data_IF_721650818468
#
_entry.id   IF_721650818468
#
_cell.length_a   1.000
_cell.length_b   1.000
_cell.length_c   1.000
_cell.angle_alpha   90.00
_cell.angle_beta   90.00
_cell.angle_gamma   90.00
#
_symmetry.space_group_name_H-M   'P 1'
#
loop_
_entity.id
_entity.type
_entity.pdbx_description
1 polymer ?
#
# COMPACT_ATOMS: atom_id res chain seq x y z
N UNK A 1 19.01 33.68 -70.75
CA UNK A 1 19.59 33.60 -69.76
C UNK A 1 18.57 33.95 -67.97
N UNK A 2 18.43 32.88 -67.26
CA UNK A 2 18.98 32.29 -66.73
C UNK A 2 19.90 32.92 -65.48
N UNK A 3 19.79 32.85 -64.14
CA UNK A 3 19.29 31.84 -63.12
C UNK A 3 18.89 32.90 -61.92
N UNK A 4 17.65 32.36 -61.01
CA UNK A 4 17.94 31.48 -60.29
C UNK A 4 18.43 32.13 -58.88
N UNK A 5 17.84 32.71 -57.73
CA UNK A 5 18.27 31.99 -56.46
C UNK A 5 17.71 32.58 -55.68
N UNK A 6 16.97 30.82 -54.93
CA UNK A 6 16.36 30.72 -54.20
C UNK A 6 16.46 31.22 -52.97
N UNK A 7 16.05 31.81 -51.98
CA UNK A 7 16.18 31.72 -50.50
C UNK A 7 15.08 31.60 -49.62
N UNK A 8 14.63 30.02 -49.50
CA UNK A 8 14.70 29.69 -48.37
C UNK A 8 13.81 30.37 -46.84
N UNK A 9 12.11 30.46 -46.84
CA UNK A 9 11.40 30.72 -45.52
C UNK A 9 11.79 29.62 -44.90
N UNK A 10 12.36 29.61 -43.67
CA UNK A 10 12.81 29.05 -42.37
C UNK A 10 11.90 29.19 -41.25
N UNK A 11 10.03 28.52 -41.83
CA UNK A 11 9.83 28.61 -40.26
C UNK A 11 10.35 28.05 -39.21
N UNK A 12 10.95 28.38 -38.69
CA UNK A 12 11.39 27.74 -37.06
C UNK A 12 10.40 28.13 -35.74
N UNK A 13 9.29 26.84 -36.43
CA UNK A 13 8.63 26.77 -34.97
C UNK A 13 9.55 26.68 -33.55
N UNK A 14 9.98 27.24 -32.82
CA UNK A 14 10.57 27.38 -31.86
C UNK A 14 10.14 26.92 -30.37
N UNK A 15 10.56 25.46 -30.81
CA UNK A 15 9.96 23.91 -29.68
C UNK A 15 10.58 24.23 -28.49
N UNK A 16 9.94 24.22 -27.31
CA UNK A 16 9.94 25.05 -26.20
C UNK A 16 11.72 24.11 -25.95
N UNK A 17 12.10 24.36 -25.65
CA UNK A 17 13.69 24.42 -25.41
C UNK A 17 13.96 24.71 -23.89
N UNK A 18 13.36 24.15 -22.89
CA UNK A 18 13.44 24.55 -21.56
C UNK A 18 13.98 23.68 -21.04
N UNK A 19 15.44 22.85 -21.51
CA UNK A 19 16.71 22.44 -20.70
C UNK A 19 17.22 23.67 -20.36
N UNK A 20 17.51 23.45 -18.93
CA UNK A 20 17.75 24.28 -17.69
C UNK A 20 19.33 25.08 -18.67
N UNK A 21 19.49 26.07 -19.08
CA UNK A 21 21.35 26.34 -18.97
C UNK A 21 21.90 25.92 -17.47
N UNK A 22 23.01 24.91 -17.43
CA UNK A 22 23.57 24.75 -15.85
C UNK A 22 23.63 25.84 -15.37
N UNK A 23 23.29 26.43 -15.02
CA UNK A 23 23.69 27.90 -13.58
C UNK A 23 25.04 27.12 -13.16
N UNK A 24 26.20 27.89 -13.32
CA UNK A 24 27.50 27.67 -12.60
C UNK A 24 27.30 27.37 -10.93
N UNK A 25 27.52 26.35 -10.26
CA UNK A 25 27.61 25.78 -9.07
C UNK A 25 28.12 27.03 -7.74
N UNK A 26 27.04 27.76 -7.28
CA UNK A 26 27.82 28.57 -6.37
C UNK A 26 28.49 27.83 -4.88
N UNK A 27 28.44 26.73 -4.74
CA UNK A 27 29.03 26.04 -3.81
C UNK A 27 28.86 24.31 -4.35
N UNK A 28 30.22 23.21 -4.25
CA UNK A 28 30.31 22.16 -4.34
C UNK A 28 30.58 21.79 -6.05
N UNK A 29 30.29 20.34 -6.58
CA UNK A 29 30.95 19.60 -5.61
C UNK A 29 31.60 19.38 -4.21
N UNK A 30 30.93 18.92 -3.30
CA UNK A 30 31.69 18.32 -2.08
C UNK A 30 31.25 17.21 -1.42
N UNK A 31 32.38 16.50 -1.15
CA UNK A 31 31.91 14.98 -0.45
C UNK A 31 32.41 14.76 1.01
N UNK A 32 31.39 14.25 1.34
CA UNK A 32 31.16 14.38 2.81
C UNK A 32 30.98 12.54 3.38
N UNK A 33 31.93 11.88 3.95
CA UNK A 33 31.94 10.44 4.07
C UNK A 33 31.39 10.42 5.29
N UNK A 34 31.43 9.01 5.81
CA UNK A 34 30.85 7.87 7.00
C UNK A 34 32.22 7.57 7.72
N UNK A 35 32.91 8.50 8.17
CA UNK A 35 34.25 8.11 9.13
C UNK A 35 34.34 7.23 10.22
N UNK A 36 33.40 7.73 11.06
CA UNK A 36 32.79 6.85 12.43
C UNK A 36 32.16 6.05 12.07
N UNK A 37 31.98 4.55 12.52
CA UNK A 37 30.97 3.87 12.30
C UNK A 37 30.19 3.15 13.15
N UNK A 38 29.21 2.25 12.83
CA UNK A 38 28.33 1.58 13.85
C UNK A 38 27.17 2.75 15.07
N UNK A 39 26.99 3.60 14.07
CA UNK A 39 25.80 4.17 14.38
C UNK A 39 26.07 5.41 15.42
N UNK A 40 27.63 5.74 15.03
CA UNK A 40 28.13 7.45 15.80
C UNK A 40 27.91 8.28 14.87
N UNK A 41 28.27 9.59 14.98
CA UNK A 41 27.62 10.84 14.42
C UNK A 41 29.26 11.15 13.63
N UNK A 42 28.98 11.51 12.18
CA UNK A 42 30.09 11.98 11.37
C UNK A 42 29.26 13.64 10.91
N UNK A 43 29.62 14.32 12.14
CA UNK A 43 29.22 16.34 11.79
C UNK A 43 30.44 16.91 10.76
N UNK A 44 29.75 17.03 9.96
CA UNK A 44 30.74 18.19 9.07
C UNK A 44 29.85 19.81 9.04
N UNK A 45 30.46 20.84 9.51
CA UNK A 45 30.33 21.98 9.24
C UNK A 45 31.07 22.93 8.11
N UNK A 46 30.56 23.87 7.55
CA UNK A 46 31.10 24.38 5.97
C UNK A 46 29.75 26.02 6.50
N UNK A 47 30.64 26.56 5.78
CA UNK A 47 30.11 27.91 5.08
C UNK A 47 30.29 28.12 3.73
N UNK A 48 29.76 28.90 2.52
CA UNK A 48 29.43 29.32 1.64
C UNK A 48 28.62 30.67 1.48
N UNK A 49 29.50 31.50 0.21
CA UNK A 49 28.87 33.01 0.00
C UNK A 49 27.88 32.61 -1.08
N UNK A 50 26.94 33.47 -1.12
CA UNK A 50 25.47 33.60 -2.44
C UNK A 50 25.41 34.84 -2.45
N UNK A 51 24.55 35.05 -3.83
CA UNK A 51 24.02 35.79 -3.49
C UNK A 51 22.37 35.75 -2.89
N UNK A 52 21.77 36.63 -2.43
CA UNK A 52 20.11 36.32 -1.85
C UNK A 52 19.30 36.15 -3.09
N UNK A 53 18.55 34.42 -2.81
CA UNK A 53 17.92 34.25 -3.82
C UNK A 53 17.62 32.88 -3.48
N UNK A 54 16.73 31.85 -4.27
CA UNK A 54 16.25 30.47 -4.26
C UNK A 54 17.19 29.71 -5.03
N UNK A 55 17.53 28.42 -4.24
CA UNK A 55 18.81 27.81 -4.46
C UNK A 55 18.12 26.50 -4.06
N UNK A 56 18.79 25.32 -5.39
CA UNK A 56 18.62 23.64 -5.39
C UNK A 56 19.80 23.72 -4.85
N UNK A 57 19.57 22.75 -3.52
CA UNK A 57 20.29 21.68 -2.78
C UNK A 57 20.41 20.43 -3.49
N UNK A 58 21.24 20.13 -3.89
CA UNK A 58 21.35 18.24 -4.68
C UNK A 58 22.46 18.09 -3.68
N UNK A 59 21.66 17.14 -2.53
CA UNK A 59 21.94 16.06 -1.87
C UNK A 59 22.50 15.19 -2.68
N UNK A 60 23.28 14.18 -3.09
CA UNK A 60 23.46 12.59 -3.55
C UNK A 60 24.11 12.08 -2.86
N UNK A 61 23.66 10.94 -2.22
CA UNK A 61 23.97 9.56 -1.78
C UNK A 61 24.65 8.28 -2.84
N UNK A 62 25.83 8.77 -2.36
CA UNK A 62 26.74 7.46 -2.80
C UNK A 62 26.75 7.78 -4.29
N UNK A 63 27.77 6.80 -5.26
CA UNK A 63 28.00 6.87 -6.33
C UNK A 63 26.77 5.97 -6.87
N UNK A 64 26.61 4.86 -6.13
CA UNK A 64 25.62 3.52 -6.88
C UNK A 64 24.89 3.14 -5.03
N UNK A 65 24.13 2.35 -5.33
CA UNK A 65 23.65 1.15 -4.39
C UNK A 65 24.56 -0.02 -3.58
N UNK A 66 24.68 -0.03 -2.68
CA UNK A 66 24.49 0.51 -1.25
C UNK A 66 25.53 1.74 -0.83
N UNK A 67 26.23 2.20 -1.05
CA UNK A 67 27.06 3.22 -1.16
C UNK A 67 26.13 4.39 -0.55
N UNK A 68 25.37 5.11 -0.07
CA UNK A 68 24.58 5.43 0.46
C UNK A 68 24.69 5.48 1.96
N UNK A 69 24.37 6.79 2.88
CA UNK A 69 23.76 7.04 3.95
C UNK A 69 23.00 6.37 4.81
N UNK A 70 22.83 5.56 5.69
CA UNK A 70 21.53 4.97 6.40
C UNK A 70 21.21 5.95 6.61
N UNK A 71 21.61 6.94 7.86
CA UNK A 71 20.92 8.08 8.77
C UNK A 71 21.51 9.22 8.05
N UNK A 72 20.69 11.05 7.80
CA UNK A 72 21.30 11.57 7.92
C UNK A 72 20.28 12.77 8.29
N UNK A 73 20.72 14.44 8.91
CA UNK A 73 20.43 15.49 9.12
C UNK A 73 21.46 16.56 8.37
N UNK A 74 20.33 17.81 8.03
CA UNK A 74 20.86 18.36 7.37
C UNK A 74 20.31 19.67 8.23
N UNK A 75 21.29 20.78 8.28
CA UNK A 75 21.11 22.13 8.81
C UNK A 75 21.36 22.97 8.16
N UNK A 76 20.88 24.33 8.24
CA UNK A 76 21.18 25.65 7.23
C UNK A 76 20.78 26.69 8.14
N UNK A 77 21.77 27.65 7.90
CA UNK A 77 21.97 28.69 9.01
C UNK A 77 20.57 28.67 10.26
N UNK A 78 21.00 27.54 10.84
CA UNK A 78 20.37 27.25 12.17
C UNK A 78 18.93 26.46 12.24
N UNK A 79 18.49 26.52 10.76
CA UNK A 79 17.36 26.07 11.00
C UNK A 79 17.22 24.22 9.73
N UNK A 80 16.78 23.20 10.67
CA UNK A 80 17.16 21.73 10.36
C UNK A 80 16.10 21.21 9.56
N UNK A 81 16.27 21.78 8.15
CA UNK A 81 15.72 21.12 7.17
C UNK A 81 15.66 19.86 7.07
N UNK A 82 16.21 18.86 6.89
CA UNK A 82 16.00 17.50 7.41
C UNK A 82 16.61 17.33 8.83
N UNK A 83 15.71 16.34 9.40
CA UNK A 83 15.25 16.14 10.63
C UNK A 83 16.34 14.80 10.54
N UNK A 84 16.87 14.34 11.75
CA UNK A 84 17.61 12.71 11.76
C UNK A 84 16.60 11.86 11.48
N UNK A 85 16.67 11.01 10.14
CA UNK A 85 15.98 10.17 9.61
C UNK A 85 16.61 9.24 8.33
N UNK A 86 16.06 8.05 8.15
CA UNK A 86 16.72 7.39 6.65
C UNK A 86 15.68 7.91 6.10
N UNK A 87 16.66 8.30 4.79
CA UNK A 87 16.45 9.30 3.60
C UNK A 87 16.77 7.71 2.61
N UNK A 88 15.83 7.00 1.91
CA UNK A 88 16.20 6.09 1.08
C UNK A 88 16.49 6.34 -0.60
N UNK A 89 16.70 7.88 -0.58
CA UNK A 89 16.93 8.63 -1.89
C UNK A 89 18.47 8.15 -2.79
N UNK A 90 18.31 8.64 -3.36
CA UNK A 90 19.75 8.72 -4.46
C UNK A 90 19.93 10.27 -4.47
N UNK A 91 19.10 10.99 -4.62
CA UNK A 91 19.35 12.25 -4.25
C UNK A 91 18.06 12.85 -3.63
N UNK A 92 18.67 14.45 -2.61
CA UNK A 92 17.55 15.14 -2.58
C UNK A 92 17.72 16.41 -2.85
N UNK A 93 16.52 17.11 -3.31
CA UNK A 93 16.64 18.36 -3.88
C UNK A 93 15.81 19.42 -3.05
N UNK A 94 16.84 20.04 -2.33
CA UNK A 94 16.23 21.07 -1.51
C UNK A 94 16.14 22.47 -2.33
N UNK A 95 15.03 23.03 -2.20
CA UNK A 95 14.44 24.36 -2.58
C UNK A 95 14.72 25.24 -1.64
N UNK A 96 15.45 26.42 -1.36
CA UNK A 96 15.51 27.19 0.36
C UNK A 96 16.10 28.36 -0.49
N UNK A 97 15.89 29.19 0.40
CA UNK A 97 16.16 31.00 0.36
C UNK A 97 18.08 30.62 1.11
N UNK A 98 18.75 31.51 -0.04
CA UNK A 98 20.42 31.72 0.74
C UNK A 98 20.89 33.15 1.19
N UNK A 99 20.98 33.27 2.11
CA UNK A 99 21.73 34.59 2.59
C UNK A 99 23.10 34.93 1.66
N UNK A 100 23.17 36.17 2.01
CA UNK A 100 24.50 36.35 1.61
C UNK A 100 25.96 35.54 2.19
N UNK A 101 25.94 34.81 3.46
CA UNK A 101 26.78 34.22 4.06
C UNK A 101 25.71 33.00 4.18
N UNK A 102 26.06 31.69 4.20
CA UNK A 102 25.53 30.68 4.86
C UNK A 102 26.33 29.45 5.55
N UNK A 103 25.93 29.13 6.56
CA UNK A 103 26.51 27.81 7.36
C UNK A 103 25.60 26.67 7.37
N UNK A 104 26.19 25.69 6.85
CA UNK A 104 25.56 24.25 7.42
C UNK A 104 26.20 23.44 7.96
N UNK A 105 25.69 22.04 8.37
CA UNK A 105 25.65 21.32 9.01
C UNK A 105 25.04 20.00 8.47
N UNK A 106 26.04 19.31 7.68
CA UNK A 106 25.37 17.68 7.88
C UNK A 106 25.74 16.90 8.82
N UNK A 107 24.76 16.07 9.41
CA UNK A 107 25.08 15.03 10.08
C UNK A 107 24.78 13.24 9.42
N UNK A 108 25.63 12.70 9.70
CA UNK A 108 25.84 11.48 8.98
C UNK A 108 26.28 10.03 9.60
N UNK A 109 25.20 8.84 10.11
CA UNK A 109 25.74 7.66 10.45
C UNK A 109 25.17 6.44 9.65
N UNK A 110 25.93 5.48 10.01
CA UNK A 110 25.41 4.29 9.48
C UNK A 110 24.48 3.41 10.17
N UNK A 111 23.98 2.67 10.16
CA UNK A 111 23.11 1.74 10.93
C UNK A 111 24.17 1.05 11.75
N UNK A 112 23.14 1.39 13.13
CA UNK A 112 24.32 0.09 14.08
C UNK A 112 23.44 -1.51 13.62
N UNK A 113 25.22 -1.78 13.95
CA UNK A 113 25.02 -3.55 13.93
C UNK A 113 23.71 -4.42 14.48
N UNK A 114 23.18 -4.90 13.63
CA UNK A 114 21.87 -5.72 14.29
C UNK A 114 22.20 -7.39 14.09
N UNK A 115 22.42 -7.96 15.59
CA UNK A 115 23.10 -9.29 15.28
C UNK A 115 24.29 -9.84 14.76
N UNK A 116 24.34 -10.78 13.94
CA UNK A 116 25.37 -11.06 13.14
C UNK A 116 25.79 -10.08 12.09
N UNK A 117 24.76 -9.38 11.94
CA UNK A 117 25.27 -8.70 9.94
C UNK A 117 25.65 -6.82 10.34
N UNK A 118 26.95 -6.76 10.07
CA UNK A 118 27.45 -6.02 9.97
C UNK A 118 27.16 -5.13 8.94
N UNK A 119 27.17 -3.55 8.76
CA UNK A 119 27.08 -2.70 7.98
C UNK A 119 27.88 -3.18 6.78
N UNK A 120 27.50 -2.75 5.23
CA UNK A 120 28.21 -2.87 4.34
C UNK A 120 30.23 -2.21 4.65
N UNK A 121 30.48 -2.58 3.81
CA UNK A 121 32.24 -1.84 4.12
C UNK A 121 31.85 -0.20 3.23
N UNK A 122 33.00 0.63 3.37
CA UNK A 122 32.77 1.77 2.54
C UNK A 122 33.06 1.82 1.40
N UNK A 123 33.07 2.89 0.21
CA UNK A 123 32.70 4.48 0.95
C UNK A 123 30.99 4.43 1.31
N UNK A 124 30.53 5.05 2.50
CA UNK A 124 29.18 5.72 2.40
C UNK A 124 29.77 7.71 2.71
N UNK A 125 28.61 8.27 1.46
CA UNK A 125 29.18 9.47 1.17
C UNK A 125 28.16 9.87 1.08
N UNK A 126 27.76 11.53 1.46
CA UNK A 126 27.18 12.65 0.34
C UNK A 126 27.79 13.27 0.08
N UNK A 127 27.44 13.78 -1.33
CA UNK A 127 28.01 15.00 -2.56
C UNK A 127 26.49 16.55 -2.52
N UNK A 128 27.41 17.01 -1.79
CA UNK A 128 26.39 18.23 -1.76
C UNK A 128 26.92 19.71 -3.15
N UNK A 129 25.85 19.50 -3.78
CA UNK A 129 26.38 20.95 -4.78
C UNK A 129 24.81 21.72 -4.52
N UNK A 130 25.15 23.45 -4.64
CA UNK A 130 24.36 24.33 -4.53
C UNK A 130 24.52 25.24 -5.89
N UNK A 131 23.38 25.22 -6.69
CA UNK A 131 23.04 26.10 -7.68
C UNK A 131 21.94 27.06 -7.78
N UNK A 132 22.06 27.90 -8.81
CA UNK A 132 20.65 28.79 -8.66
C UNK A 132 19.70 27.85 -9.33
N UNK A 133 17.82 28.70 -8.65
CA UNK A 133 16.97 28.06 -8.81
C UNK A 133 15.94 28.83 -9.60
N UNK A 134 15.81 28.64 -10.56
CA UNK A 134 14.53 29.10 -11.44
C UNK A 134 13.35 28.77 -11.97
N UNK A 135 13.25 27.40 -11.03
CA UNK A 135 11.67 26.38 -11.19
C UNK A 135 10.88 27.03 -10.61
N UNK A 136 9.91 26.49 -10.57
CA UNK A 136 8.48 26.68 -9.70
C UNK A 136 8.19 25.69 -9.05
N UNK A 137 8.68 24.62 -8.43
CA UNK A 137 8.63 23.76 -7.05
C UNK A 137 8.75 24.38 -5.80
N UNK A 138 7.89 24.22 -4.89
CA UNK A 138 7.89 25.18 -3.69
C UNK A 138 9.09 24.90 -2.84
N UNK A 139 8.89 25.82 -1.92
CA UNK A 139 10.24 25.58 -0.88
C UNK A 139 10.00 24.29 0.12
N UNK A 140 11.39 23.37 0.13
CA UNK A 140 11.40 22.35 0.86
C UNK A 140 12.18 21.18 0.23
N UNK A 141 12.13 20.06 0.78
CA UNK A 141 13.36 18.84 0.23
C UNK A 141 12.35 17.63 -0.23
N UNK A 142 13.07 17.24 -1.39
CA UNK A 142 12.11 16.04 -2.19
C UNK A 142 13.28 14.99 -2.55
N UNK A 143 13.44 13.63 -2.52
CA UNK A 143 13.29 12.60 -2.22
C UNK A 143 13.28 11.86 -4.00
N UNK A 144 14.31 12.15 -4.77
CA UNK A 144 14.24 11.35 -5.67
C UNK A 144 15.57 10.24 -5.83
N UNK A 145 14.81 9.09 -6.92
CA UNK A 145 16.02 8.09 -7.17
C UNK A 145 16.64 8.33 -8.54
N UNK A 146 16.48 9.14 -9.71
CA UNK A 146 17.44 9.83 -10.09
C UNK A 146 17.38 10.89 -10.62
N UNK A 147 18.34 11.83 -10.90
CA UNK A 147 18.15 13.65 -10.59
C UNK A 147 17.59 13.62 -11.68
N UNK A 148 17.17 13.26 -12.96
CA UNK A 148 16.45 13.84 -13.69
C UNK A 148 14.90 13.84 -13.09
N UNK A 149 14.29 12.57 -12.37
CA UNK A 149 13.24 12.72 -12.04
C UNK A 149 12.30 13.99 -11.44
N UNK A 150 13.78 15.00 -10.81
CA UNK A 150 12.99 16.17 -10.45
C UNK A 150 12.05 17.48 -11.73
N UNK A 151 12.44 16.59 -12.99
CA UNK A 151 11.81 17.29 -14.27
C UNK A 151 10.24 16.44 -13.96
N UNK A 152 10.25 15.56 -14.06
CA UNK A 152 9.11 14.51 -13.95
C UNK A 152 8.12 15.04 -12.52
N UNK A 153 8.53 15.28 -11.86
CA UNK A 153 7.85 15.72 -10.39
C UNK A 153 7.65 17.07 -10.17
N UNK A 154 8.18 17.96 -10.99
CA UNK A 154 7.85 19.23 -11.05
C UNK A 154 6.79 19.66 -12.36
N UNK A 155 6.75 18.88 -13.37
CA UNK A 155 6.13 18.95 -14.57
C UNK A 155 4.27 17.98 -14.23
N UNK A 156 4.40 17.07 -13.31
CA UNK A 156 3.04 16.43 -12.69
C UNK A 156 2.85 17.49 -11.46
N UNK A 157 3.31 18.56 -10.94
CA UNK A 157 3.00 19.35 -9.85
C UNK A 157 2.56 20.36 -10.67
N UNK A 158 2.91 20.65 -12.05
CA UNK A 158 2.23 22.18 -12.80
C UNK A 158 1.30 21.61 -13.75
N UNK A 159 0.80 20.50 -13.56
CA UNK A 159 -0.40 19.77 -14.18
C UNK A 159 -1.71 19.76 -13.54
N UNK A 160 -1.27 20.13 -11.87
CA UNK A 160 -2.16 20.21 -10.86
C UNK A 160 -2.87 21.80 -11.28
N UNK A 161 -4.39 21.69 -11.71
CA UNK A 161 -5.12 23.27 -11.58
C UNK A 161 -5.22 23.61 -10.81
N UNK A 162 -6.09 23.15 -9.77
CA UNK A 162 -6.05 23.98 -8.45
C UNK A 162 -5.21 24.30 -7.93
N UNK A 163 -4.17 25.60 -7.49
CA UNK A 163 -3.69 26.23 -6.19
C UNK A 163 -3.19 25.34 -5.25
N UNK A 164 -4.45 25.02 -4.34
CA UNK A 164 -4.62 24.46 -2.95
C UNK A 164 -3.72 23.28 -3.34
N UNK A 165 -4.58 22.29 -4.41
CA UNK A 165 -3.94 21.14 -4.76
C UNK A 165 -2.62 21.10 -4.76
N UNK A 166 -1.89 21.89 -6.14
CA UNK A 166 -1.16 21.80 -6.53
C UNK A 166 0.15 22.38 -4.94
N UNK A 167 -0.26 23.18 -4.09
CA UNK A 167 0.45 23.31 -2.07
C UNK A 167 0.53 22.05 -1.59
N UNK A 168 -1.13 21.18 -1.42
CA UNK A 168 -1.17 20.21 -0.92
C UNK A 168 -0.34 18.65 -1.66
N UNK A 169 -0.27 18.92 -2.63
CA UNK A 169 0.41 17.79 -3.68
C UNK A 169 1.99 17.96 -3.17
N UNK A 170 2.71 18.88 -3.37
CA UNK A 170 3.97 19.17 -2.81
C UNK A 170 3.96 19.21 -1.78
N UNK A 171 3.42 19.36 -0.53
CA UNK A 171 3.70 19.25 0.77
C UNK A 171 3.28 17.63 1.37
N UNK A 172 2.67 16.71 0.62
CA UNK A 172 2.84 15.38 0.46
C UNK A 172 4.44 14.79 0.47
N UNK A 173 5.02 15.51 -0.55
CA UNK A 173 6.19 14.64 -0.62
C UNK A 173 7.39 15.74 0.22
N UNK A 174 6.79 16.49 0.75
CA UNK A 174 8.16 17.40 1.19
C UNK A 174 9.19 16.98 2.77
N UNK A 175 10.36 16.49 2.56
CA UNK A 175 10.97 15.86 3.30
C UNK A 175 11.19 16.71 4.86
N UNK A 176 10.88 18.13 4.59
CA UNK A 176 10.91 19.09 5.58
C UNK A 176 10.00 18.74 6.44
N UNK A 177 8.70 18.36 6.13
CA UNK A 177 7.31 17.32 6.96
C UNK A 177 7.60 16.30 7.29
N UNK A 178 7.34 15.97 8.33
CA UNK A 178 7.38 14.41 8.99
C UNK A 178 5.95 13.64 8.57
N UNK A 179 6.13 11.99 8.74
CA UNK A 179 5.28 11.26 7.93
C UNK A 179 3.74 11.56 7.81
N UNK A 180 3.12 11.93 9.30
CA UNK A 180 2.12 12.12 9.64
C UNK A 180 1.24 13.47 8.84
N UNK A 181 2.47 14.72 9.11
CA UNK A 181 1.68 15.82 8.29
C UNK A 181 1.75 16.00 6.61
N UNK A 182 2.63 14.71 5.63
CA UNK A 182 2.82 14.13 4.58
C UNK A 182 1.46 13.59 4.15
N UNK A 183 1.24 12.72 5.22
CA UNK A 183 0.05 11.73 5.10
C UNK A 183 -1.27 12.83 4.68
N UNK A 184 -1.44 13.42 6.15
CA UNK A 184 -2.75 14.50 6.29
C UNK A 184 -2.76 15.52 4.85
N UNK A 185 -1.61 16.09 4.14
CA UNK A 185 -1.62 16.99 2.87
C UNK A 185 -2.05 16.00 2.52
N UNK A 186 -1.76 14.75 1.56
CA UNK A 186 -2.52 13.63 0.45
C UNK A 186 -3.79 13.36 0.72
N UNK A 187 -3.96 13.35 2.16
CA UNK A 187 -5.52 13.48 2.60
C UNK A 187 -6.78 14.87 2.08
N UNK A 188 -5.82 15.87 2.26
CA UNK A 188 -6.76 17.15 2.27
C UNK A 188 -6.66 17.30 0.86
N UNK A 189 -5.69 16.81 -0.03
CA UNK A 189 -5.35 16.55 -1.41
C UNK A 189 -6.71 15.92 -1.68
N UNK A 190 -7.04 14.78 -1.44
CA UNK A 190 -8.18 13.50 -1.93
C UNK A 190 -9.23 14.32 -1.39
N UNK A 191 -9.62 14.85 -0.25
CA UNK A 191 -10.78 15.77 -0.03
C UNK A 191 -11.31 17.32 -1.43
N UNK A 192 -10.04 17.64 -2.33
CA UNK A 192 -10.44 18.57 -3.13
C UNK A 192 -10.87 17.75 -4.35
N UNK A 193 -11.20 16.34 -4.06
CA UNK A 193 -11.11 15.88 -5.41
C UNK A 193 -11.00 16.47 -6.79
N UNK A 194 -9.51 16.93 -6.80
CA UNK A 194 -9.03 17.15 -7.95
C UNK A 194 -8.54 16.82 -8.93
N UNK A 195 -8.86 16.16 -9.94
CA UNK A 195 -8.66 15.16 -10.97
C UNK A 195 -7.77 15.71 -11.80
N UNK A 196 -7.27 16.49 -12.08
CA UNK A 196 -5.82 17.08 -12.64
C UNK A 196 -5.32 16.54 -11.76
N UNK A 197 -5.02 16.17 -10.21
CA UNK A 197 -4.38 15.30 -9.39
C UNK A 197 -3.67 13.90 -9.54
N UNK A 198 -4.51 13.63 -10.39
CA UNK A 198 -4.14 12.27 -10.44
C UNK A 198 -2.93 11.40 -11.22
N UNK A 199 -2.38 12.31 -12.14
CA UNK A 199 -1.39 11.30 -12.05
C UNK A 199 0.04 11.70 -11.06
N UNK A 200 0.40 12.57 -10.40
CA UNK A 200 1.02 13.00 -9.09
C UNK A 200 0.33 11.87 -8.28
N UNK A 201 -0.67 11.91 -7.70
CA UNK A 201 -1.16 10.71 -7.25
C UNK A 201 -0.78 8.95 -7.10
N UNK A 202 -1.08 9.07 -8.54
CA UNK A 202 -0.81 7.67 -9.04
C UNK A 202 0.96 7.57 -9.28
N UNK A 203 1.55 8.62 -9.17
CA UNK A 203 3.44 8.33 -9.14
C UNK A 203 3.81 8.53 -7.29
N UNK A 204 3.28 8.96 -6.93
CA UNK A 204 2.99 8.76 -5.05
C UNK A 204 2.72 7.25 -4.51
N UNK A 205 1.49 6.82 -5.21
CA UNK A 205 1.64 5.65 -4.96
C UNK A 205 2.36 4.50 -5.26
N UNK A 206 3.10 4.60 -6.51
CA UNK A 206 4.46 3.71 -7.24
C UNK A 206 5.57 3.67 -6.41
N UNK A 207 5.76 4.82 -5.98
CA UNK A 207 7.15 5.29 -5.31
C UNK A 207 7.56 4.33 -4.04
N UNK A 208 7.75 2.96 -4.15
CA UNK A 208 7.97 2.61 -2.99
C UNK A 208 9.25 2.98 -1.86
N UNK A 209 10.13 3.91 -2.25
CA UNK A 209 10.87 4.62 -1.15
C UNK A 209 10.01 5.78 -0.20
N UNK A 210 8.72 6.15 -0.50
CA UNK A 210 7.45 6.92 0.11
C UNK A 210 7.36 5.78 1.46
N UNK A 211 7.12 6.38 2.32
CA UNK A 211 6.39 6.33 3.67
C UNK A 211 5.41 5.45 3.36
N UNK A 212 4.99 4.03 3.80
CA UNK A 212 3.52 3.33 3.36
C UNK A 212 2.75 4.05 3.85
N UNK A 213 2.41 4.61 5.11
CA UNK A 213 1.18 5.73 5.38
C UNK A 213 0.93 6.90 4.39
N UNK A 214 1.81 7.75 3.47
CA UNK A 214 1.28 8.47 2.41
C UNK A 214 0.87 7.60 1.42
N UNK A 215 1.40 6.10 0.85
CA UNK A 215 1.54 5.47 0.09
C UNK A 215 -0.26 5.37 -0.17
N UNK A 216 -0.60 4.22 1.11
CA UNK A 216 -1.96 4.05 1.31
C UNK A 216 -2.78 5.74 1.60
N UNK A 217 -2.71 6.30 2.14
CA UNK A 217 -3.44 7.76 1.85
C UNK A 217 -3.50 7.75 -0.04
N UNK A 218 -2.16 8.14 -0.81
CA UNK A 218 -2.57 8.00 -2.25
C UNK A 218 -3.45 7.51 -2.85
N UNK A 219 -3.30 5.40 -1.73
CA UNK A 219 -4.18 4.77 -2.74
C UNK A 219 -6.02 5.76 -2.08
N UNK A 220 -6.32 5.47 -1.42
CA UNK A 220 -7.91 6.16 -0.63
C UNK A 220 -8.00 7.65 -1.63
N UNK A 221 -6.68 8.00 -2.18
CA UNK A 221 -7.33 9.69 -3.19
C UNK A 221 -7.15 9.12 -4.61
N UNK A 222 -6.69 7.77 -4.90
CA UNK A 222 -7.16 7.40 -6.23
C UNK A 222 -8.65 6.51 -6.45
N UNK A 223 -8.90 6.38 -5.29
CA UNK A 223 -10.50 5.57 -5.06
C UNK A 223 -11.52 6.94 -5.26
N UNK A 224 -10.98 7.61 -4.28
CA UNK A 224 -11.94 8.87 -4.25
C UNK A 224 -12.42 9.84 -5.08
N UNK A 225 -10.97 9.54 -5.95
CA UNK A 225 -11.09 10.32 -7.52
C UNK A 225 -11.91 9.56 -8.55
N UNK A 226 -12.14 8.29 -8.11
CA UNK A 226 -12.89 7.34 -8.93
C UNK A 226 -13.01 6.72 -10.24
N UNK A 227 -11.51 7.30 -10.91
CA UNK A 227 -10.97 6.83 -12.02
C UNK A 227 -10.78 5.40 -12.31
N UNK A 228 -11.64 4.73 -13.11
CA UNK A 228 -11.73 3.35 -13.40
C UNK A 228 -10.52 2.45 -13.67
N UNK A 229 -9.67 3.57 -14.31
CA UNK A 229 -8.23 2.99 -15.11
C UNK A 229 -6.96 2.91 -13.43
N UNK A 230 -7.53 2.88 -12.63
CA UNK A 230 -6.74 2.71 -11.12
C UNK A 230 -7.34 2.02 -10.86
N UNK A 231 -8.07 0.88 -11.17
CA UNK A 231 -8.37 0.04 -10.21
C UNK A 231 -7.18 -1.86 -10.46
N UNK A 232 -6.74 -1.65 -12.05
CA UNK A 232 -5.85 -2.23 -12.10
C UNK A 232 -4.75 -2.02 -10.91
N UNK A 233 -4.51 -0.93 -11.06
CA UNK A 233 -2.87 -0.54 -10.30
C UNK A 233 -3.49 -0.76 -8.28
N UNK A 234 -5.13 -0.34 -8.57
CA UNK A 234 -5.22 -0.56 -6.76
C UNK A 234 -5.17 -2.05 -6.05
N UNK A 235 -5.48 -2.93 -7.46
CA UNK A 235 -5.68 -4.42 -7.26
C UNK A 235 -4.21 -4.90 -6.68
N UNK A 236 -3.16 -4.65 -7.62
CA UNK A 236 -1.96 -4.97 -7.26
C UNK A 236 -1.16 -4.17 -6.27
N UNK A 237 -2.20 -3.43 -5.53
CA UNK A 237 -1.57 -2.58 -4.17
C UNK A 237 -2.12 -3.32 -3.30
N UNK A 238 -3.07 -4.08 -3.32
CA UNK A 238 -3.38 -5.29 -2.39
C UNK A 238 -2.29 -6.36 -2.13
N UNK A 239 -1.28 -6.76 -3.03
CA UNK A 239 -0.14 -6.71 -2.91
C UNK A 239 1.27 -6.44 -2.22
N UNK A 240 1.25 -5.58 -1.78
CA UNK A 240 1.75 -4.51 -1.23
C UNK A 240 2.80 -5.12 0.19
N UNK A 241 4.00 -5.18 0.04
CA UNK A 241 4.40 -5.59 1.39
C UNK A 241 4.05 -5.17 2.75
N UNK A 242 3.85 -3.83 2.76
CA UNK A 242 3.30 -3.17 3.87
C UNK A 242 1.73 -3.04 4.28
N UNK A 243 1.21 -3.00 5.15
CA UNK A 243 -0.02 -3.12 5.80
C UNK A 243 -1.02 -1.99 5.18
N UNK A 244 -0.39 -1.00 5.59
CA UNK A 244 -1.04 0.42 5.40
C UNK A 244 -1.35 0.68 3.43
N UNK A 245 -0.51 0.31 2.75
CA UNK A 245 -0.62 0.36 1.67
C UNK A 245 -1.53 -0.65 1.09
N UNK A 246 -1.71 -1.82 1.73
CA UNK A 246 -2.58 -2.85 1.26
C UNK A 246 -4.10 -2.21 1.98
N UNK A 247 -4.14 -1.88 2.78
CA UNK A 247 -5.61 -1.84 3.23
C UNK A 247 -6.34 -0.39 2.15
N UNK A 248 -5.37 0.38 2.72
CA UNK A 248 -5.42 1.68 1.79
C UNK A 248 -6.09 1.45 -0.01
N UNK A 249 -5.15 0.37 -0.49
CA UNK A 249 -5.86 0.04 -1.58
C UNK A 249 -7.16 -0.85 -1.82
N UNK A 250 -7.14 -1.84 -0.65
CA UNK A 250 -8.41 -2.63 -0.70
C UNK A 250 -9.68 -1.38 -0.15
N UNK A 251 -9.40 -0.44 0.60
CA UNK A 251 -10.53 0.28 0.86
C UNK A 251 -11.03 1.77 -0.11
N UNK A 252 -9.84 1.68 -1.13
CA UNK A 252 -10.11 2.20 -2.26
C UNK A 252 -11.00 1.91 -3.23
N UNK A 253 -10.41 0.68 -3.35
CA UNK A 253 -11.77 -0.39 -4.41
C UNK A 253 -13.19 -0.76 -3.91
N UNK A 254 -13.08 -0.41 -2.41
CA UNK A 254 -14.42 -0.74 -2.05
C UNK A 254 -15.41 0.91 -2.85
N UNK A 255 -15.00 1.41 -3.21
CA UNK A 255 -15.53 3.07 -3.72
C UNK A 255 -15.77 2.83 -5.19
N UNK A 256 -15.75 1.47 -5.87
CA UNK A 256 -16.27 1.49 -6.71
C UNK A 256 -16.92 0.39 -6.97
N UNK A 257 -17.56 0.17 -8.18
CA UNK A 257 -18.78 -0.34 -7.99
C UNK A 257 -18.68 -2.11 -8.42
N UNK A 258 -18.72 -2.90 -7.68
CA UNK A 258 -18.88 -4.43 -7.71
C UNK A 258 -18.57 -4.80 -8.97
N UNK A 259 -18.98 -4.38 -10.14
CA UNK A 259 -19.21 -5.03 -11.41
C UNK A 259 -17.69 -4.40 -12.12
N UNK A 260 -17.16 -3.30 -11.78
CA UNK A 260 -16.02 -2.90 -12.09
C UNK A 260 -14.71 -3.84 -11.51
N UNK A 261 -14.85 -4.01 -10.19
CA UNK A 261 -13.94 -4.85 -9.37
C UNK A 261 -13.85 -6.39 -9.68
N UNK A 262 -15.24 -6.97 -9.97
CA UNK A 262 -15.64 -8.52 -9.69
C UNK A 262 -14.60 -9.02 -10.39
N UNK A 263 -14.21 -8.64 -11.93
CA UNK A 263 -13.03 -9.88 -12.48
C UNK A 263 -11.80 -9.59 -12.12
N UNK A 264 -11.55 -7.99 -12.02
CA UNK A 264 -9.53 -7.71 -11.75
C UNK A 264 -9.33 -8.45 -10.43
N UNK A 265 -10.42 -8.60 -9.86
CA UNK A 265 -10.19 -9.30 -7.99
C UNK A 265 -10.25 -10.58 -8.31
N UNK A 266 -11.09 -11.36 -9.33
CA UNK A 266 -11.45 -12.88 -9.15
C UNK A 266 -9.97 -13.21 -9.53
N UNK A 267 -9.38 -12.78 -10.83
CA UNK A 267 -9.00 -13.45 -11.87
C UNK A 267 -7.15 -13.26 -11.02
N UNK A 268 -7.19 -11.92 -10.48
CA UNK A 268 -6.09 -11.91 -9.60
C UNK A 268 -5.72 -13.10 -8.14
N UNK A 269 -6.92 -13.23 -7.08
CA UNK A 269 -6.92 -14.27 -6.13
C UNK A 269 -6.75 -15.83 -6.79
N UNK A 270 -7.32 -15.69 -7.85
CA UNK A 270 -7.08 -17.48 -8.67
C UNK A 270 -5.95 -17.78 -8.69
N UNK A 271 -5.06 -16.74 -9.46
CA UNK A 271 -3.41 -16.78 -9.49
C UNK A 271 -2.38 -16.70 -9.03
N UNK A 272 -2.56 -16.29 -7.20
CA UNK A 272 -2.11 -16.10 -6.33
C UNK A 272 -1.94 -17.29 -5.30
N UNK A 273 -0.46 -17.90 -5.02
CA UNK A 273 -0.56 -18.41 -3.76
C UNK A 273 -1.15 -18.40 -2.54
N UNK A 274 -0.97 -19.52 -1.49
CA UNK A 274 -2.11 -19.79 -0.24
C UNK A 274 -1.68 -18.73 0.45
N UNK A 275 -0.14 -17.98 0.75
CA UNK A 275 0.51 -17.25 1.43
C UNK A 275 -0.14 -15.59 0.88
N UNK A 276 -0.15 -15.15 -0.20
CA UNK A 276 -0.48 -14.02 -0.87
C UNK A 276 -1.71 -13.90 -0.69
N UNK A 277 -2.14 -14.67 -1.19
CA UNK A 277 -3.97 -15.51 -1.28
C UNK A 277 -4.85 -14.65 0.19
N UNK A 278 -4.68 -14.98 1.12
CA UNK A 278 -4.11 -15.16 2.44
C UNK A 278 -4.42 -13.09 2.83
N UNK A 279 -3.41 -13.00 2.55
CA UNK A 279 -3.19 -11.43 2.78
C UNK A 279 -3.74 -10.55 2.47
N UNK A 280 -4.33 -10.75 0.82
CA UNK A 280 -5.42 -9.89 0.80
C UNK A 280 -6.41 -10.56 0.62
N UNK A 281 -7.16 -11.44 1.50
CA UNK A 281 -8.10 -11.83 1.99
C UNK A 281 -8.28 -10.98 3.58
N UNK A 282 -7.29 -11.03 4.25
CA UNK A 282 -7.02 -10.52 5.20
C UNK A 282 -7.46 -8.80 5.19
N UNK A 283 -6.97 -8.25 3.94
CA UNK A 283 -6.54 -6.82 3.64
C UNK A 283 -8.71 -6.54 3.72
N UNK A 284 -9.04 -7.38 2.55
CA UNK A 284 -10.34 -7.78 2.30
C UNK A 284 -11.20 -7.13 3.75
N UNK A 285 -11.24 -8.04 4.39
CA UNK A 285 -11.67 -8.27 5.68
C UNK A 285 -11.58 -6.75 7.02
N UNK A 286 -10.63 -6.99 7.00
CA UNK A 286 -10.27 -4.99 7.91
C UNK A 286 -10.38 -4.07 7.19
N UNK A 287 -10.84 -4.05 5.76
CA UNK A 287 -11.22 -3.04 5.39
C UNK A 287 -12.57 -2.63 5.30
N UNK A 288 -13.76 -3.77 5.37
CA UNK A 288 -14.53 -4.10 5.75
C UNK A 288 -15.14 -3.47 4.46
N UNK A 289 -14.99 -4.02 3.51
CA UNK A 289 -15.46 -4.46 1.90
C UNK A 289 -15.62 -5.33 1.56
N UNK A 290 -17.06 -5.89 0.93
CA UNK A 290 -17.44 -7.11 0.60
C UNK A 290 -18.17 -7.38 -0.87
N UNK A 291 -17.15 -8.02 -1.33
CA UNK A 291 -17.41 -7.68 -2.50
C UNK A 291 -17.91 -9.46 -2.75
N UNK A 292 -19.22 -10.02 -2.46
CA UNK A 292 -19.86 -10.72 -2.53
C UNK A 292 -19.80 -11.40 -4.03
N UNK A 293 -20.29 -10.64 -4.74
CA UNK A 293 -20.29 -11.25 -6.37
C UNK A 293 -19.04 -11.99 -6.36
N UNK A 294 -18.01 -11.50 -6.35
CA UNK A 294 -16.62 -11.91 -6.60
C UNK A 294 -16.51 -12.76 -6.07
N UNK A 295 -16.78 -13.33 -4.71
CA UNK A 295 -17.01 -14.22 -3.80
C UNK A 295 -17.58 -15.26 -4.75
N UNK A 296 -18.79 -15.39 -4.62
CA UNK A 296 -19.34 -16.17 -5.67
C UNK A 296 -18.68 -16.71 -7.03
N UNK A 297 -18.38 -15.41 -7.41
CA UNK A 297 -17.77 -15.94 -8.86
C UNK A 297 -16.15 -16.93 -8.41
N UNK A 298 -15.65 -16.85 -7.66
CA UNK A 298 -14.94 -18.10 -7.02
C UNK A 298 -15.15 -19.11 -6.54
N UNK A 299 -16.81 -18.81 -5.84
CA UNK A 299 -17.11 -20.06 -5.15
C UNK A 299 -17.74 -20.83 -6.46
N UNK A 300 -17.85 -21.01 -7.43
CA UNK A 300 -18.29 -21.19 -8.92
C UNK A 300 -17.12 -21.35 -9.72
N UNK A 301 -15.73 -21.23 -9.64
CA UNK A 301 -14.38 -21.39 -10.02
C UNK A 301 -14.44 -23.49 -10.48
N UNK A 302 -14.08 -23.97 -11.50
CA UNK A 302 -13.81 -24.77 -11.37
C UNK A 302 -12.89 -25.45 -10.88
N UNK A 303 -11.85 -25.09 -10.56
CA UNK A 303 -10.39 -24.78 -9.52
C UNK A 303 -10.81 -25.42 -8.54
N UNK A 304 -10.74 -26.59 -7.81
CA UNK A 304 -11.42 -26.91 -6.39
C UNK A 304 -10.46 -25.82 -5.21
N UNK A 305 -9.27 -25.56 -5.75
CA UNK A 305 -8.49 -24.71 -4.44
C UNK A 305 -9.42 -23.02 -4.52
N UNK A 306 -9.49 -22.99 -6.00
CA UNK A 306 -10.28 -21.06 -5.77
C UNK A 306 -11.72 -21.42 -5.84
N UNK A 307 -12.84 -22.46 -6.01
CA UNK A 307 -13.74 -22.65 -5.55
C UNK A 307 -14.33 -22.34 -3.55
N UNK A 308 -13.20 -23.43 -3.15
CA UNK A 308 -12.50 -23.38 -1.44
C UNK A 308 -12.42 -22.35 -0.86
N UNK A 309 -11.67 -21.48 -1.55
CA UNK A 309 -11.82 -20.04 -1.43
C UNK A 309 -12.72 -18.95 -1.26
N UNK A 310 -13.38 -18.94 -2.41
CA UNK A 310 -14.73 -18.55 -2.89
C UNK A 310 -15.95 -18.94 -1.50
N UNK A 311 -15.83 -20.44 -1.31
CA UNK A 311 -17.03 -20.57 -0.10
C UNK A 311 -16.77 -20.32 1.09
N UNK A 312 -15.78 -20.57 1.41
CA UNK A 312 -15.18 -19.85 2.59
C UNK A 312 -14.87 -18.39 2.95
N UNK A 313 -14.92 -17.54 1.91
CA UNK A 313 -14.96 -15.90 1.84
C UNK A 313 -16.18 -15.50 2.10
N UNK A 314 -17.50 -16.45 1.32
CA UNK A 314 -18.69 -16.08 1.79
C UNK A 314 -19.37 -16.02 3.20
N UNK A 315 -19.08 -17.45 3.49
CA UNK A 315 -19.14 -17.92 5.41
C UNK A 315 -19.01 -16.16 6.13
N UNK A 316 -18.19 -15.60 5.89
CA UNK A 316 -17.45 -14.10 6.68
C UNK A 316 -18.30 -12.99 6.53
N UNK A 317 -19.16 -13.07 4.82
CA UNK A 317 -19.64 -11.79 4.49
C UNK A 317 -20.74 -11.27 4.92
N UNK A 318 -21.53 -11.86 5.62
CA UNK A 318 -22.95 -12.09 6.10
C UNK A 318 -24.22 -11.15 5.38
N UNK A 319 -23.74 -12.17 4.09
CA UNK A 319 -24.73 -10.99 2.95
C UNK A 319 -25.57 -12.18 2.49
N UNK A 320 -27.29 -12.12 2.25
CA UNK A 320 -28.29 -12.90 1.90
C UNK A 320 -27.80 -13.65 0.95
N UNK A 321 -27.16 -13.11 -0.43
CA UNK A 321 -26.51 -13.60 -1.35
C UNK A 321 -25.56 -14.66 -1.07
N UNK A 322 -25.04 -14.83 -0.06
CA UNK A 322 -24.06 -15.51 0.22
C UNK A 322 -24.60 -16.84 0.54
N UNK A 323 -25.81 -16.45 1.73
CA UNK A 323 -26.41 -17.23 2.20
C UNK A 323 -27.20 -18.76 1.01
N UNK A 324 -27.77 -17.79 -0.15
CA UNK A 324 -28.44 -18.28 -0.74
C UNK A 324 -27.61 -19.30 -1.44
N UNK A 325 -26.31 -18.89 -2.24
CA UNK A 325 -25.39 -19.74 -3.03
C UNK A 325 -24.99 -20.79 -2.30
N UNK A 326 -24.65 -20.63 -0.66
CA UNK A 326 -24.26 -21.76 0.73
C UNK A 326 -24.74 -22.63 0.40
N UNK A 327 -26.67 -22.28 0.62
CA UNK A 327 -27.49 -23.37 0.96
C UNK A 327 -27.72 -24.24 -0.67
N UNK A 328 -27.34 -23.62 -1.30
CA UNK A 328 -27.96 -24.31 -3.07
C UNK A 328 -26.42 -25.22 -3.09
N UNK A 329 -24.75 -24.82 -2.81
CA UNK A 329 -23.91 -25.75 -2.66
C UNK A 329 -24.37 -26.60 -1.39
N UNK A 330 -24.79 -26.63 -0.31
CA UNK A 330 -24.83 -27.88 0.79
C UNK A 330 -25.95 -28.76 0.05
N UNK A 331 -26.61 -28.33 -0.66
CA UNK A 331 -27.59 -29.30 -1.52
C UNK A 331 -27.35 -29.95 -2.49
N UNK A 332 -26.45 -29.33 -3.46
CA UNK A 332 -25.47 -29.91 -4.27
C UNK A 332 -24.06 -29.40 -4.50
N UNK A 333 -23.69 -30.02 -3.72
CA UNK A 333 -21.33 -29.90 -3.62
C UNK A 333 -20.99 -29.78 -4.58
N UNK A 334 -21.27 -31.16 -5.85
CA UNK A 334 -20.29 -31.36 -6.94
C UNK A 334 -19.41 -32.12 -6.23
N UNK A 335 -18.00 -31.94 -6.67
CA UNK A 335 -16.75 -31.98 -6.11
C UNK A 335 -16.13 -31.36 -5.14
N UNK A 336 -17.14 -30.34 -4.42
CA UNK A 336 -16.22 -29.65 -3.63
C UNK A 336 -16.54 -30.25 -1.89
N UNK A 337 -15.83 -29.58 -1.27
CA UNK A 337 -16.07 -30.54 -0.09
C UNK A 337 -16.89 -29.83 1.13
N UNK A 338 -17.48 -30.69 1.20
CA UNK A 338 -19.04 -29.99 1.99
C UNK A 338 -18.78 -29.90 3.42
N UNK A 339 -17.42 -30.01 3.99
CA UNK A 339 -17.22 -29.35 5.06
C UNK A 339 -16.91 -27.62 5.45
N UNK A 340 -16.24 -27.62 3.95
CA UNK A 340 -16.42 -26.19 4.02
C UNK A 340 -17.28 -25.44 3.71
N UNK A 341 -18.41 -25.99 3.15
CA UNK A 341 -19.66 -25.38 2.93
C UNK A 341 -20.29 -24.88 4.07
N UNK A 342 -20.60 -26.17 4.65
CA UNK A 342 -20.69 -26.32 6.69
C UNK A 342 -20.44 -25.27 7.49
N UNK A 343 -19.05 -25.43 7.15
CA UNK A 343 -18.73 -24.19 7.99
C UNK A 343 -18.53 -23.03 7.65
N UNK A 344 -18.55 -22.70 6.55
CA UNK A 344 -19.15 -21.14 5.97
C UNK A 344 -20.72 -21.32 6.18
N UNK A 345 -21.31 -21.45 6.34
CA UNK A 345 -22.81 -21.77 6.42
C UNK A 345 -22.76 -20.96 7.94
N UNK A 346 -22.28 -21.97 9.00
CA UNK A 346 -21.86 -21.46 10.18
C UNK A 346 -21.93 -20.05 10.83
N UNK A 347 -20.89 -19.49 9.41
CA UNK A 347 -20.34 -18.08 9.76
C UNK A 347 -20.90 -17.37 9.19
N UNK A 348 -22.07 -17.09 8.35
CA UNK A 348 -22.85 -16.27 8.15
C UNK A 348 -23.63 -15.70 8.99
N UNK A 349 -23.94 -16.41 9.82
CA UNK A 349 -24.97 -15.91 10.98
C UNK A 349 -26.31 -15.83 10.89
N UNK A 350 -26.77 -16.47 9.91
CA UNK A 350 -28.15 -16.41 8.75
C UNK A 350 -28.87 -17.68 9.32
N UNK A 351 -30.36 -17.81 9.93
CA UNK A 351 -30.94 -18.37 10.68
C UNK A 351 -31.58 -19.50 9.09
N UNK A 352 -31.37 -19.39 8.15
CA UNK A 352 -32.28 -20.17 7.20
C UNK A 352 -30.98 -21.26 7.17
N UNK A 353 -29.70 -21.12 7.33
CA UNK A 353 -28.78 -22.52 7.58
C UNK A 353 -29.18 -23.14 8.37
N UNK A 354 -29.85 -23.00 9.93
CA UNK A 354 -30.21 -24.13 10.79
C UNK A 354 -31.19 -25.32 10.48
N UNK A 355 -32.50 -25.04 9.57
CA UNK A 355 -32.69 -26.21 9.06
C UNK A 355 -32.07 -27.49 8.73
N UNK A 356 -31.60 -26.97 7.42
CA UNK A 356 -31.12 -27.68 6.47
C UNK A 356 -29.49 -28.61 7.26
N UNK A 357 -29.16 -27.68 8.13
CA UNK A 357 -27.87 -28.19 9.05
C UNK A 357 -28.19 -29.18 10.10
N UNK A 358 -29.24 -29.04 10.93
CA UNK A 358 -29.78 -29.81 11.74
C UNK A 358 -30.42 -30.81 10.95
N UNK A 359 -31.20 -31.16 10.06
CA UNK A 359 -31.70 -31.96 9.22
C UNK A 359 -30.62 -33.15 8.98
N UNK A 360 -29.29 -32.27 8.52
CA UNK A 360 -28.31 -33.09 8.15
C UNK A 360 -27.52 -33.85 9.18
N UNK A 361 -27.71 -33.15 10.18
CA UNK A 361 -27.17 -33.62 11.76
C UNK A 361 -27.93 -34.71 12.45
N UNK A 362 -29.50 -34.74 12.23
CA UNK A 362 -30.11 -36.04 12.89
C UNK A 362 -29.63 -37.49 11.86
N UNK A 363 -29.11 -37.03 10.64
CA UNK A 363 -28.95 -38.48 9.83
C UNK A 363 -27.97 -38.85 10.41
N UNK A 364 -27.70 -39.89 10.99
CA UNK A 364 -26.20 -40.71 11.09
C UNK A 364 -25.58 -41.21 9.73
N UNK A 365 -26.25 -41.02 9.08
CA UNK A 365 -25.05 -41.63 7.90
C UNK A 365 -24.43 -40.39 6.68
N UNK A 366 -25.85 -39.67 6.72
CA UNK A 366 -25.04 -38.04 6.43
C UNK A 366 -24.09 -37.24 6.96
N UNK A 367 -24.14 -37.42 8.17
CA UNK A 367 -23.42 -36.84 8.86
C UNK A 367 -22.10 -36.96 9.44
N UNK A 368 -21.90 -38.40 8.66
CA UNK A 368 -20.69 -39.36 9.36
C UNK A 368 -19.78 -38.57 8.66
N UNK A 369 -18.20 -38.22 10.07
CA UNK A 369 -17.12 -38.10 9.01
C UNK A 369 -17.17 -36.33 9.23
N UNK A 370 -18.77 -35.29 9.85
CA UNK A 370 -18.57 -33.88 9.59
C UNK A 370 -18.83 -33.24 11.02
N UNK A 371 -19.46 -34.67 11.68
CA UNK A 371 -20.34 -34.05 13.17
C UNK A 371 -19.39 -33.10 13.85
N UNK A 372 -17.76 -32.40 13.50
CA UNK A 372 -17.51 -31.78 14.57
C UNK A 372 -18.25 -30.32 13.64
N UNK A 373 -18.07 -30.23 12.17
CA UNK A 373 -18.61 -29.26 11.42
C UNK A 373 -19.76 -28.59 11.51
N UNK A 374 -20.23 -29.57 11.92
CA UNK A 374 -22.22 -29.23 11.91
C UNK A 374 -22.46 -29.15 13.49
N UNK A 375 -21.82 -29.58 14.08
CA UNK A 375 -21.74 -28.56 15.71
C UNK A 375 -21.51 -27.23 15.85
N UNK A 376 -20.05 -27.31 15.10
CA UNK A 376 -19.78 -25.46 15.38
C UNK A 376 -20.42 -24.77 14.38
N UNK A 377 -20.67 -25.51 13.75
CA UNK A 377 -21.86 -24.40 12.76
C UNK A 377 -22.94 -24.07 13.23
N UNK A 378 -24.10 -24.88 13.68
CA UNK A 378 -25.05 -24.79 14.92
C UNK A 378 -24.88 -24.00 15.85
N UNK A 379 -24.05 -24.31 16.47
CA UNK A 379 -23.30 -23.33 17.38
C UNK A 379 -23.22 -22.44 17.39
N UNK A 380 -22.19 -21.63 15.70
CA UNK A 380 -21.91 -20.44 15.29
C UNK A 380 -23.67 -19.88 14.92
N UNK A 381 -24.66 -20.18 15.01
CA UNK A 381 -25.87 -19.80 14.38
C UNK A 381 -26.69 -19.84 15.67
N UNK A 382 -26.36 -20.37 17.42
CA UNK A 382 -26.76 -19.96 18.00
C UNK A 382 -28.51 -20.86 18.52
N UNK A 383 -28.87 -22.16 17.05
CA UNK A 383 -29.53 -22.86 17.61
C UNK A 383 -29.40 -24.48 18.68
N UNK A 384 -30.14 -23.66 19.91
CA UNK A 384 -30.14 -24.40 20.82
C UNK A 384 -30.78 -25.00 21.51
N UNK A 385 -31.29 -25.55 20.27
CA UNK A 385 -32.13 -26.81 20.00
C UNK A 385 -31.50 -28.01 19.75
N UNK A 386 -30.28 -28.07 19.14
CA UNK A 386 -29.21 -29.24 18.90
C UNK A 386 -28.36 -28.86 20.05
N UNK A 387 -29.02 -28.94 21.21
CA UNK A 387 -27.64 -29.09 22.18
C UNK A 387 -27.52 -30.51 22.28
N UNK A 388 -28.85 -31.34 22.83
CA UNK A 388 -28.94 -32.66 22.83
C UNK A 388 -28.28 -33.70 21.85
N UNK A 389 -28.89 -33.03 20.61
CA UNK A 389 -27.97 -33.72 19.17
C UNK A 389 -26.39 -33.74 19.69
N UNK A 390 -25.73 -32.55 19.73
CA UNK A 390 -24.21 -32.45 20.53
C UNK A 390 -23.64 -33.18 21.66
N UNK A 391 -24.85 -33.50 22.25
CA UNK A 391 -24.31 -34.46 23.36
C UNK A 391 -24.47 -36.17 22.85
N UNK A 392 -25.16 -36.20 22.02
CA UNK A 392 -25.42 -37.79 21.75
C UNK A 392 -23.80 -38.25 20.70
N UNK A 393 -23.69 -36.82 20.02
CA UNK A 393 -22.29 -37.62 19.48
C UNK A 393 -20.95 -37.26 20.21
N UNK A 394 -21.02 -36.67 21.57
CA UNK A 394 -19.62 -36.75 22.01
C UNK A 394 -19.97 -38.17 22.81
N UNK A 395 -21.38 -38.10 23.09
CA UNK A 395 -20.86 -40.11 23.44
C UNK A 395 -21.15 -41.07 22.65
N UNK A 396 -20.97 -41.10 21.49
CA UNK A 396 -20.96 -41.66 20.55
C UNK A 396 -19.56 -41.78 19.65
N UNK A 397 -18.73 -40.50 19.74
CA UNK A 397 -17.44 -40.54 19.00
C UNK A 397 -16.45 -41.18 19.78
N UNK A 398 -15.54 -42.08 19.07
CA UNK A 398 -14.22 -42.61 19.27
C UNK A 398 -12.94 -41.66 19.17
N UNK A 399 -13.03 -40.73 18.53
CA UNK A 399 -12.01 -40.11 18.06
C UNK A 399 -12.28 -39.05 19.11
N UNK A 400 -10.68 -38.93 19.61
CA UNK A 400 -10.70 -37.81 20.77
C UNK A 400 -10.26 -36.28 20.17
N UNK A 401 -10.53 -36.38 18.65
CA UNK A 401 -10.03 -34.85 18.37
C UNK A 401 -11.70 -34.74 18.08
N UNK A 402 -12.37 -35.23 17.98
CA UNK A 402 -13.96 -34.95 17.04
C UNK A 402 -14.44 -34.52 18.54
N UNK A 403 -13.68 -35.48 19.61
CA UNK A 403 -14.80 -35.02 20.72
C UNK A 403 -14.44 -33.77 21.40
N UNK A 404 -13.35 -33.21 21.69
CA UNK A 404 -12.95 -32.19 22.14
C UNK A 404 -13.48 -31.02 20.98
N UNK A 405 -13.68 -31.32 19.58
CA UNK A 405 -14.27 -29.96 19.06
C UNK A 405 -16.23 -29.36 19.36
N UNK A 406 -16.67 -30.99 19.52
CA UNK A 406 -17.53 -31.48 19.87
C UNK A 406 -18.43 -30.80 21.10
N UNK A 407 -17.37 -30.96 21.90
CA UNK A 407 -17.60 -30.04 23.74
C UNK A 407 -17.10 -28.88 23.35
N UNK A 408 -16.19 -28.30 22.68
CA UNK A 408 -16.05 -26.92 22.32
C UNK A 408 -16.99 -26.05 21.60
N UNK A 409 -17.99 -26.62 20.46
CA UNK A 409 -18.93 -26.42 20.18
C UNK A 409 -20.71 -26.86 21.56
N UNK A 410 -20.43 -27.48 22.09
CA UNK A 410 -21.40 -27.32 22.81
C UNK A 410 -21.66 -26.30 24.34
N UNK A 411 -20.26 -26.09 24.48
CA UNK A 411 -19.92 -24.87 25.20
C UNK A 411 -20.11 -23.66 24.68
N UNK A 412 -19.85 -23.15 23.40
CA UNK A 412 -20.27 -22.09 23.06
C UNK A 412 -22.07 -22.39 22.71
N UNK A 413 -22.37 -23.17 22.47
CA UNK A 413 -23.95 -23.40 22.09
C UNK A 413 -24.48 -22.69 23.48
N UNK A 414 -24.21 -23.68 24.54
CA UNK A 414 -24.74 -24.13 25.89
C UNK A 414 -24.24 -22.92 27.33
N UNK A 415 -22.87 -22.59 27.09
CA UNK A 415 -22.15 -21.71 28.26
C UNK A 415 -21.68 -22.85 29.20
N UNK A 416 -21.69 -23.81 29.14
CA UNK A 416 -21.81 -25.02 30.09
C UNK A 416 -20.67 -26.18 29.42
N UNK A 417 -19.69 -26.64 30.55
CA UNK A 417 -18.74 -27.43 29.92
C UNK A 417 -19.42 -29.23 29.73
N UNK A 418 -19.25 -29.79 29.25
CA UNK A 418 -19.65 -31.56 28.81
C UNK A 418 -18.15 -32.58 29.68
#
# INVERSE_FOLDING_TARGET
>A
MKQFLMLLVFLITGSVANAAVAEKAVFGPVQYDVKERYGKENVYKGSFKASEGVYLIKLQSGSKMPERVDIMEFTLNGEKLLKEGKYDYNFIAGITGLQTENNFEVVLKDARPSGFKRPPLPPRFIIMTVTPYSGTLQKGFYGLYVWESLKDLTALLQKIAGTESGVLAAASINLTLDVPARAEAMRKLSDRRDSSALPFITAVFNDTQLSPDIRGEAALALGTLGDKKSIPLLINGMLDPDEKTRLGSTRALSFYSEEDTRQPLASMLERLDNMRRDAVIRAVINSGWKPVGTFITLAESKDPLVSRTGVSLLGSMRDPRATDLLLKLFQEPGERDIRTIITSLGETADARAVAPLTSMAKDPARRAGKEAELSMALANLGDKASAGLIEEMIKKTESRQTRVQLQKAYKKLTGKEY
#
